data_IF_887425431112
#
_entry.id   IF_887425431112
#
_cell.length_a   1.000
_cell.length_b   1.000
_cell.length_c   1.000
_cell.angle_alpha   90.00
_cell.angle_beta   90.00
_cell.angle_gamma   90.00
#
_symmetry.space_group_name_H-M   'P 1'
#
loop_
_entity.id
_entity.type
_entity.pdbx_description
1 polymer ?
#
# COMPACT_ATOMS: atom_id res chain seq x y z
N UNK A 1 23.42 20.19 55.84
CA UNK A 1 24.22 18.46 55.53
C UNK A 1 23.25 18.37 53.73
N UNK A 2 23.99 18.80 53.10
CA UNK A 2 23.57 18.88 51.69
C UNK A 2 24.44 17.68 51.27
N UNK A 3 24.33 16.88 50.73
CA UNK A 3 25.03 15.90 49.51
C UNK A 3 24.81 16.36 48.27
N UNK A 4 26.28 16.72 48.13
CA UNK A 4 26.83 16.96 46.73
C UNK A 4 26.42 16.04 45.25
N UNK A 5 26.10 16.70 44.49
CA UNK A 5 25.54 16.22 43.11
C UNK A 5 26.35 15.17 42.71
N UNK A 6 26.06 14.01 41.85
CA UNK A 6 26.71 13.24 40.70
C UNK A 6 26.75 13.67 39.85
N UNK A 7 27.39 14.77 39.23
CA UNK A 7 27.85 15.42 38.42
C UNK A 7 28.30 14.02 36.94
N UNK A 8 27.78 14.02 35.69
CA UNK A 8 28.15 12.97 34.51
C UNK A 8 29.16 13.71 33.98
N UNK A 9 30.53 13.51 34.81
CA UNK A 9 31.95 13.28 34.10
C UNK A 9 32.02 12.93 32.58
N UNK A 10 31.93 13.97 31.42
CA UNK A 10 32.36 13.18 29.91
C UNK A 10 33.73 12.65 30.23
N UNK A 11 34.32 11.31 29.58
CA UNK A 11 35.26 10.82 29.78
C UNK A 11 35.58 11.23 28.47
N UNK A 12 36.91 11.93 28.48
CA UNK A 12 37.98 12.08 27.59
C UNK A 12 37.95 10.90 26.23
N UNK A 13 37.08 11.94 25.19
CA UNK A 13 37.14 10.63 23.81
C UNK A 13 38.89 10.09 23.76
N UNK A 14 39.91 10.70 23.95
CA UNK A 14 41.52 10.41 23.86
C UNK A 14 41.52 9.18 25.12
N UNK A 15 41.37 9.23 26.12
CA UNK A 15 41.29 8.27 26.97
C UNK A 15 40.44 7.15 27.13
N UNK A 16 39.65 7.29 25.98
CA UNK A 16 38.99 6.07 25.90
C UNK A 16 39.47 5.45 25.00
N UNK A 17 39.67 6.04 23.45
CA UNK A 17 40.93 5.46 22.54
C UNK A 17 41.67 5.05 23.01
N UNK A 18 42.18 5.29 24.21
CA UNK A 18 43.25 4.67 25.16
C UNK A 18 43.24 3.06 25.24
N UNK A 19 41.90 3.37 26.34
CA UNK A 19 41.59 2.00 26.79
C UNK A 19 40.64 1.19 25.89
N UNK A 20 40.33 1.41 24.61
CA UNK A 20 40.17 0.02 23.56
C UNK A 20 41.07 -0.53 23.21
N UNK A 21 42.06 0.69 22.86
CA UNK A 21 43.43 -0.24 22.40
C UNK A 21 44.49 -0.93 23.34
N UNK A 22 44.54 -0.77 24.50
CA UNK A 22 44.64 -1.84 25.86
C UNK A 22 43.49 -2.76 25.99
N UNK A 23 42.54 -2.75 25.48
CA UNK A 23 41.75 -4.21 25.39
C UNK A 23 42.16 -4.23 24.27
N UNK A 24 42.30 -4.18 22.73
CA UNK A 24 42.84 -5.23 21.87
C UNK A 24 44.13 -5.38 22.03
N UNK A 25 45.02 -4.72 22.84
CA UNK A 25 46.53 -5.26 22.98
C UNK A 25 46.40 -6.32 23.68
N UNK A 26 45.19 -5.99 24.77
CA UNK A 26 45.41 -7.47 26.00
C UNK A 26 44.72 -8.88 25.32
N UNK A 27 43.32 -8.40 24.44
CA UNK A 27 43.18 -9.75 23.50
C UNK A 27 43.69 -10.41 22.79
N UNK A 28 44.69 -9.35 21.96
CA UNK A 28 45.89 -10.38 20.73
C UNK A 28 46.97 -10.63 21.63
N UNK A 29 47.37 -10.47 23.00
CA UNK A 29 48.32 -11.37 23.69
C UNK A 29 47.30 -12.70 24.24
N UNK A 30 46.46 -12.60 24.60
CA UNK A 30 46.04 -13.34 25.63
C UNK A 30 44.87 -14.49 24.56
N UNK A 31 44.49 -14.12 23.74
CA UNK A 31 43.61 -15.05 22.99
C UNK A 31 44.36 -16.29 21.84
N UNK A 32 44.54 -17.33 22.64
CA UNK A 32 45.05 -18.55 21.90
C UNK A 32 44.02 -19.31 21.35
N UNK A 33 42.85 -19.25 21.28
CA UNK A 33 41.92 -19.84 20.48
C UNK A 33 40.95 -18.59 19.53
N UNK A 34 39.71 -19.48 18.68
CA UNK A 34 39.06 -18.18 18.18
C UNK A 34 37.91 -18.25 19.20
N UNK A 35 37.61 -17.14 19.45
CA UNK A 35 36.30 -16.71 19.97
C UNK A 35 35.36 -15.74 19.36
N UNK A 36 34.08 -16.04 19.18
CA UNK A 36 32.86 -15.59 18.81
C UNK A 36 32.23 -14.10 20.12
N UNK A 37 32.29 -12.75 19.92
CA UNK A 37 32.02 -12.27 20.96
C UNK A 37 30.53 -11.25 20.03
N UNK A 38 29.32 -11.90 20.94
CA UNK A 38 27.99 -11.49 20.21
C UNK A 38 27.43 -10.04 21.27
N UNK A 39 27.13 -9.04 20.20
CA UNK A 39 26.46 -7.80 21.03
C UNK A 39 25.42 -8.09 19.93
N UNK A 40 24.27 -7.95 21.28
CA UNK A 40 22.32 -7.91 21.28
C UNK A 40 22.32 -6.74 21.24
N UNK A 41 21.04 -6.17 20.65
CA UNK A 41 20.10 -5.02 20.97
C UNK A 41 21.17 -3.64 20.80
N UNK A 42 21.91 -3.44 19.60
CA UNK A 42 22.77 -2.97 19.18
C UNK A 42 22.05 -1.03 18.80
N UNK A 43 20.33 -1.48 18.57
CA UNK A 43 20.04 -0.47 18.08
C UNK A 43 19.35 0.54 19.08
N UNK A 44 19.36 -0.10 20.60
CA UNK A 44 19.43 0.59 21.63
C UNK A 44 20.61 1.30 21.97
N UNK A 45 21.72 1.45 21.42
CA UNK A 45 22.58 2.76 21.78
C UNK A 45 22.40 3.88 20.95
N UNK A 46 22.43 4.72 21.43
CA UNK A 46 22.71 6.06 20.90
C UNK A 46 23.69 6.38 20.01
N UNK A 47 23.46 7.11 18.85
CA UNK A 47 24.03 7.36 18.33
C UNK A 47 25.43 8.51 18.95
N UNK A 48 26.49 8.41 18.54
CA UNK A 48 27.86 9.14 19.28
C UNK A 48 28.19 8.82 20.57
N UNK A 49 27.27 7.84 21.36
CA UNK A 49 27.45 7.42 22.58
C UNK A 49 28.92 6.59 22.85
N UNK A 50 28.92 6.81 24.20
CA UNK A 50 30.45 6.26 24.68
C UNK A 50 30.44 4.29 24.05
N UNK A 51 29.41 4.01 24.18
CA UNK A 51 29.25 2.68 23.90
C UNK A 51 29.22 2.44 22.23
N UNK A 52 28.62 3.02 21.61
CA UNK A 52 28.92 2.73 20.28
C UNK A 52 30.08 3.28 19.69
N UNK A 53 31.09 3.94 20.56
CA UNK A 53 32.42 4.25 20.16
C UNK A 53 33.27 2.78 20.45
N UNK A 54 33.02 2.55 21.82
CA UNK A 54 33.67 1.44 22.14
C UNK A 54 33.57 -0.08 21.23
N UNK A 55 32.14 -0.14 20.58
CA UNK A 55 31.97 -1.55 19.50
C UNK A 55 32.46 -0.98 18.61
N UNK A 56 32.27 0.57 17.86
CA UNK A 56 32.98 0.54 16.56
C UNK A 56 34.22 0.44 16.37
N UNK A 57 34.78 0.85 17.59
CA UNK A 57 37.02 0.52 17.72
C UNK A 57 36.91 -0.98 17.82
N UNK A 58 35.93 -2.06 18.39
CA UNK A 58 36.59 -2.77 18.74
C UNK A 58 36.04 -3.38 17.10
N UNK A 59 34.95 -3.51 16.15
CA UNK A 59 35.20 -3.68 14.93
C UNK A 59 36.67 -3.36 14.35
N UNK A 60 37.07 -2.12 14.67
CA UNK A 60 38.28 -1.88 13.68
C UNK A 60 39.41 -2.31 13.83
N UNK A 61 39.75 -2.86 15.40
CA UNK A 61 40.98 -2.99 15.57
C UNK A 61 40.91 -4.20 16.55
N UNK A 62 40.17 -5.25 16.17
CA UNK A 62 39.95 -6.80 17.13
C UNK A 62 40.70 -7.62 16.43
N UNK A 63 41.69 -8.37 17.19
CA UNK A 63 42.77 -9.44 16.57
C UNK A 63 42.09 -10.59 15.61
N UNK A 64 42.43 -11.14 14.83
CA UNK A 64 42.08 -12.23 13.21
C UNK A 64 41.38 -13.19 14.47
N UNK A 65 41.96 -13.64 15.56
CA UNK A 65 40.72 -14.57 16.39
C UNK A 65 39.58 -13.96 17.07
N UNK A 66 39.56 -12.72 17.23
CA UNK A 66 37.89 -12.45 17.59
C UNK A 66 37.17 -11.93 16.61
N UNK A 67 35.93 -12.79 16.71
CA UNK A 67 34.97 -12.21 15.94
C UNK A 67 33.60 -12.04 16.08
N UNK A 68 32.93 -10.95 15.53
CA UNK A 68 32.36 -10.24 16.15
C UNK A 68 30.77 -10.23 15.25
N UNK A 69 29.73 -10.73 16.17
CA UNK A 69 28.23 -10.99 15.55
C UNK A 69 27.97 -9.63 16.54
N UNK A 70 26.82 -8.49 15.28
CA UNK A 70 26.34 -7.24 15.75
C UNK A 70 24.84 -7.82 15.72
N UNK A 71 24.11 -7.33 16.41
CA UNK A 71 22.36 -7.37 16.30
C UNK A 71 21.81 -6.74 16.56
N UNK A 72 21.35 -6.05 15.73
CA UNK A 72 20.36 -4.96 16.05
C UNK A 72 19.45 -4.95 15.02
N UNK A 73 18.02 -4.11 15.65
CA UNK A 73 16.47 -3.79 14.30
C UNK A 73 16.89 -2.73 13.80
N UNK A 74 17.61 -1.75 13.71
CA UNK A 74 18.11 -0.68 12.87
C UNK A 74 19.31 -0.44 12.40
N UNK A 75 20.39 0.35 11.46
CA UNK A 75 21.33 0.42 10.92
C UNK A 75 21.91 0.97 12.54
N UNK A 76 23.36 0.25 12.78
CA UNK A 76 23.86 0.62 14.08
C UNK A 76 24.37 1.83 14.03
N UNK A 77 24.83 2.42 14.96
CA UNK A 77 24.97 3.76 14.99
C UNK A 77 26.85 4.54 14.55
N UNK A 78 27.17 3.64 13.80
CA UNK A 78 28.46 3.85 13.82
C UNK A 78 28.82 3.05 12.06
N UNK A 79 29.79 3.80 11.44
CA UNK A 79 29.98 2.97 10.03
C UNK A 79 31.12 1.91 10.04
N UNK A 80 30.71 0.86 9.21
CA UNK A 80 31.27 -0.50 9.00
C UNK A 80 31.75 -0.30 7.27
N UNK A 81 31.59 0.61 6.89
CA UNK A 81 31.87 0.67 5.29
C UNK A 81 33.13 0.49 4.95
N UNK A 82 34.38 0.86 5.91
CA UNK A 82 35.82 0.23 5.22
C UNK A 82 36.01 -1.38 5.24
N UNK A 83 35.70 -1.53 6.48
CA UNK A 83 35.20 -3.20 6.84
C UNK A 83 34.91 -3.40 5.74
N UNK A 84 33.43 -3.64 5.07
CA UNK A 84 32.77 -4.17 3.98
C UNK A 84 33.36 -3.68 2.80
N UNK A 85 33.99 -2.58 2.67
CA UNK A 85 35.05 -2.66 1.18
C UNK A 85 36.18 -3.55 1.05
N UNK A 86 36.64 -3.97 2.35
CA UNK A 86 37.67 -5.20 2.16
C UNK A 86 37.31 -6.86 2.70
N UNK A 87 35.69 -6.89 2.01
CA UNK A 87 35.09 -7.88 2.48
C UNK A 87 35.06 -8.87 3.86
N UNK A 88 35.52 -8.03 4.79
CA UNK A 88 35.54 -8.11 5.96
C UNK A 88 34.05 -8.36 7.28
N UNK A 89 33.02 -8.02 6.54
CA UNK A 89 31.63 -7.76 7.02
C UNK A 89 31.19 -8.90 6.29
N UNK A 90 30.01 -9.59 7.07
CA UNK A 90 28.98 -10.48 6.18
C UNK A 90 27.67 -9.81 7.10
N UNK A 91 26.88 -9.43 5.92
CA UNK A 91 25.71 -9.10 6.42
C UNK A 91 24.15 -10.13 6.43
N UNK A 92 23.34 -10.22 7.51
CA UNK A 92 21.99 -11.41 7.15
C UNK A 92 21.52 -10.28 7.59
N UNK A 93 20.25 -10.25 6.99
CA UNK A 93 19.09 -9.12 6.42
C UNK A 93 17.73 -10.35 7.07
N UNK A 94 16.62 -9.19 7.95
CA UNK A 94 15.24 -10.11 7.64
C UNK A 94 14.89 -11.02 7.12
N UNK A 95 15.32 -10.60 5.47
CA UNK A 95 14.47 -11.69 4.11
C UNK A 95 15.54 -12.91 4.47
N UNK A 96 17.08 -12.67 4.58
CA UNK A 96 17.34 -13.81 4.34
C UNK A 96 17.44 -14.93 6.11
N UNK A 97 16.72 -14.17 6.96
CA UNK A 97 16.28 -15.49 8.28
C UNK A 97 14.52 -15.81 7.93
N UNK A 98 14.05 -15.65 7.01
CA UNK A 98 12.53 -15.62 6.51
C UNK A 98 12.30 -17.19 6.57
N UNK A 99 11.29 -17.89 7.11
CA UNK A 99 11.79 -18.91 7.11
C UNK A 99 10.65 -19.03 5.85
N UNK A 100 11.10 -21.04 5.23
CA UNK A 100 10.50 -21.04 3.95
C UNK A 100 9.42 -22.06 4.54
N UNK A 101 8.49 -22.68 3.09
CA UNK A 101 7.48 -23.55 3.53
C UNK A 101 7.84 -24.84 4.53
N UNK A 102 9.28 -25.20 4.37
CA UNK A 102 9.43 -26.67 4.14
C UNK A 102 10.25 -26.08 6.17
N UNK A 103 10.64 -24.71 6.42
CA UNK A 103 10.96 -24.46 7.67
C UNK A 103 9.92 -24.80 8.73
N UNK A 104 8.48 -23.78 8.17
CA UNK A 104 7.01 -23.73 8.43
C UNK A 104 7.04 -25.58 9.14
N UNK A 105 7.31 -26.06 8.05
CA UNK A 105 6.25 -27.43 8.09
C UNK A 105 6.99 -27.98 9.26
N UNK A 106 8.86 -28.06 9.45
CA UNK A 106 9.37 -29.06 10.47
C UNK A 106 8.93 -28.10 11.85
N UNK A 107 8.80 -27.11 11.67
CA UNK A 107 8.32 -26.46 13.58
C UNK A 107 6.80 -26.91 13.85
N UNK A 108 5.75 -26.75 12.51
CA UNK A 108 4.47 -27.05 13.11
C UNK A 108 4.42 -28.58 13.23
N UNK A 109 5.41 -29.68 12.69
CA UNK A 109 5.42 -30.98 12.43
C UNK A 109 5.85 -31.46 14.24
N UNK A 110 6.62 -30.48 14.71
CA UNK A 110 7.35 -30.61 16.02
C UNK A 110 6.24 -30.45 17.21
N UNK A 111 5.51 -29.86 16.93
CA UNK A 111 4.89 -28.82 18.00
C UNK A 111 3.49 -29.29 17.84
N UNK A 112 2.70 -29.26 16.60
CA UNK A 112 0.81 -29.43 16.87
C UNK A 112 0.48 -31.06 15.90
N UNK A 113 1.70 -31.62 15.30
CA UNK A 113 1.95 -33.10 15.06
C UNK A 113 1.54 -33.24 13.86
N UNK A 114 0.38 -33.82 13.21
CA UNK A 114 0.08 -34.56 12.20
C UNK A 114 -0.50 -33.07 11.56
N UNK A 115 -0.90 -33.01 10.53
CA UNK A 115 -1.51 -31.63 10.26
C UNK A 115 -1.95 -31.87 8.59
N UNK A 116 -2.89 -30.57 8.55
CA UNK A 116 -3.73 -30.71 7.41
C UNK A 116 -3.40 -30.37 6.17
N UNK A 117 -3.42 -31.03 4.84
CA UNK A 117 -2.41 -30.40 3.90
C UNK A 117 -2.71 -29.08 3.60
N UNK A 118 -1.70 -28.68 2.91
CA UNK A 118 -1.49 -27.17 3.11
C UNK A 118 -0.97 -26.19 3.72
N UNK A 119 -1.71 -26.57 5.21
CA UNK A 119 -1.28 -26.04 6.64
C UNK A 119 0.03 -24.79 6.32
N UNK A 120 1.29 -25.70 6.35
CA UNK A 120 2.23 -25.01 6.21
C UNK A 120 2.34 -23.63 5.23
N UNK A 121 1.85 -23.95 4.21
CA UNK A 121 1.62 -22.90 2.71
C UNK A 121 1.02 -21.69 3.73
N UNK A 122 -0.30 -22.14 4.36
CA UNK A 122 -1.23 -21.07 4.64
C UNK A 122 -0.36 -19.97 5.49
N UNK A 123 0.30 -21.18 6.75
CA UNK A 123 0.69 -20.01 7.62
C UNK A 123 2.19 -19.56 7.26
N UNK A 124 2.57 -19.82 5.90
CA UNK A 124 4.09 -18.98 5.43
C UNK A 124 3.08 -17.99 4.18
N UNK A 125 2.09 -17.67 3.93
CA UNK A 125 1.18 -17.35 3.36
C UNK A 125 0.58 -15.68 4.25
N UNK A 126 0.32 -16.05 5.37
CA UNK A 126 0.09 -15.24 6.58
C UNK A 126 1.39 -14.35 6.86
N UNK A 127 1.64 -15.53 7.62
CA UNK A 127 3.63 -14.89 7.82
C UNK A 127 4.42 -13.95 7.29
N UNK A 128 4.10 -14.26 6.25
CA UNK A 128 5.44 -13.90 4.90
C UNK A 128 7.15 -14.98 5.24
N UNK A 129 6.72 -15.39 6.05
CA UNK A 129 7.86 -16.62 6.39
C UNK A 129 8.51 -15.79 7.79
N UNK A 130 7.91 -14.56 8.57
CA UNK A 130 8.78 -13.79 9.64
C UNK A 130 8.51 -14.95 10.39
N UNK A 131 9.70 -14.94 11.23
CA UNK A 131 10.11 -15.77 12.13
C UNK A 131 9.28 -15.89 13.38
N UNK A 132 8.71 -14.41 13.80
CA UNK A 132 8.13 -14.21 15.27
C UNK A 132 6.66 -14.72 14.81
N UNK A 133 6.16 -14.47 13.76
CA UNK A 133 4.74 -14.78 13.50
C UNK A 133 4.91 -16.05 13.06
N UNK A 134 5.84 -16.61 12.63
CA UNK A 134 5.85 -18.34 12.56
C UNK A 134 5.44 -18.76 14.06
N UNK A 135 6.03 -18.01 14.70
CA UNK A 135 6.62 -18.95 16.33
C UNK A 135 5.17 -18.66 16.53
N UNK A 136 4.34 -17.41 16.69
CA UNK A 136 3.31 -16.95 17.24
C UNK A 136 2.01 -17.92 16.66
N UNK A 137 2.06 -18.42 15.58
CA UNK A 137 0.91 -18.98 14.86
C UNK A 137 1.08 -20.32 15.49
N UNK A 138 2.39 -20.83 14.96
CA UNK A 138 2.58 -22.35 15.58
C UNK A 138 1.64 -22.86 17.41
N UNK A 139 2.39 -21.33 18.05
CA UNK A 139 2.13 -21.59 19.35
C UNK A 139 0.44 -21.84 19.70
N UNK A 140 -0.42 -20.74 18.59
CA UNK A 140 -1.87 -20.28 19.09
C UNK A 140 -2.31 -21.60 18.77
N UNK A 141 -1.70 -22.28 17.58
CA UNK A 141 -2.45 -23.74 16.83
C UNK A 141 -2.37 -24.88 17.64
N UNK A 142 -1.25 -24.54 19.08
CA UNK A 142 -1.49 -25.77 19.94
C UNK A 142 -2.54 -25.95 20.56
N UNK A 143 -3.43 -25.15 20.99
CA UNK A 143 -5.28 -24.97 21.41
C UNK A 143 -6.20 -25.38 20.50
N UNK A 144 -6.05 -25.57 19.45
CA UNK A 144 -6.75 -26.03 17.89
C UNK A 144 -6.75 -27.09 17.86
N UNK A 145 -8.09 -27.80 17.55
CA UNK A 145 -8.10 -29.37 16.77
C UNK A 145 -8.09 -29.01 15.66
N UNK A 146 -7.60 -30.29 14.88
CA UNK A 146 -6.67 -30.36 13.52
C UNK A 146 -7.74 -29.68 12.59
N UNK A 147 -9.37 -29.77 11.84
CA UNK A 147 -10.06 -29.20 11.96
C UNK A 147 -10.27 -27.76 11.42
N UNK A 148 -10.00 -26.96 12.74
CA UNK A 148 -10.22 -26.07 12.65
C UNK A 148 -8.66 -24.82 12.56
N UNK A 149 -7.61 -25.32 12.45
CA UNK A 149 -6.19 -24.72 11.94
C UNK A 149 -6.16 -23.71 10.85
N UNK A 150 -6.53 -24.38 9.97
CA UNK A 150 -6.48 -23.70 8.92
C UNK A 150 -7.23 -22.23 8.71
N UNK A 151 -8.71 -22.29 9.50
CA UNK A 151 -9.16 -21.41 9.78
C UNK A 151 -8.96 -20.37 10.67
N UNK A 152 -7.86 -21.10 11.61
CA UNK A 152 -7.39 -19.97 12.64
C UNK A 152 -6.28 -19.64 12.81
N UNK A 153 -5.13 -19.78 10.89
CA UNK A 153 -3.95 -18.88 11.00
C UNK A 153 -4.36 -17.89 10.63
N UNK A 154 -5.71 -17.37 9.60
CA UNK A 154 -6.13 -15.91 9.35
C UNK A 154 -6.57 -15.10 10.70
N UNK A 155 -6.36 -15.38 12.16
CA UNK A 155 -6.66 -14.91 13.00
C UNK A 155 -5.11 -14.18 13.77
N UNK A 156 -4.17 -14.18 13.26
CA UNK A 156 -2.78 -14.33 13.90
C UNK A 156 -3.20 -12.89 13.97
N UNK A 157 -3.07 -11.61 13.31
CA UNK A 157 -2.96 -10.13 13.51
C UNK A 157 -4.21 -9.79 14.13
N UNK A 158 -5.36 -10.09 14.46
CA UNK A 158 -6.43 -9.42 15.00
C UNK A 158 -6.64 -9.70 16.15
N UNK A 159 -6.92 -7.93 16.57
CA UNK A 159 -6.90 -7.44 17.83
C UNK A 159 -7.43 -8.56 18.96
N UNK A 160 -6.67 -8.61 20.35
CA UNK A 160 -6.93 -9.64 21.21
C UNK A 160 -6.41 -10.86 20.70
N UNK A 161 -5.28 -10.88 19.55
CA UNK A 161 -4.45 -12.50 19.76
C UNK A 161 -2.95 -11.43 20.15
N UNK A 162 -2.07 -12.60 20.60
CA UNK A 162 -0.58 -12.25 21.33
C UNK A 162 0.22 -11.51 20.26
N UNK A 163 0.16 -11.83 18.93
CA UNK A 163 1.31 -11.45 17.82
C UNK A 163 0.72 -9.62 17.57
N UNK A 164 -0.56 -9.44 17.34
CA UNK A 164 -1.02 -7.83 17.62
C UNK A 164 -0.71 -7.25 18.46
N UNK A 165 -0.59 -7.87 19.62
CA UNK A 165 0.03 -6.88 21.01
C UNK A 165 1.52 -6.79 20.64
N UNK A 166 2.02 -7.53 20.11
CA UNK A 166 3.42 -7.48 19.59
C UNK A 166 4.04 -6.61 18.74
N UNK A 167 3.26 -6.64 17.66
CA UNK A 167 3.20 -5.63 16.30
C UNK A 167 2.59 -4.12 16.94
N UNK A 168 1.48 -4.01 17.44
CA UNK A 168 1.61 -3.22 18.20
C UNK A 168 2.81 -2.04 19.35
N UNK A 169 3.28 -3.03 20.13
CA UNK A 169 4.11 -2.11 20.90
C UNK A 169 5.85 -2.29 20.38
N UNK A 170 5.78 -3.57 20.17
CA UNK A 170 7.63 -3.61 19.56
C UNK A 170 7.80 -3.66 18.34
N UNK A 171 7.08 -3.51 17.18
CA UNK A 171 7.53 -3.32 16.00
C UNK A 171 6.97 -1.87 15.48
N UNK A 172 5.40 -1.65 15.74
CA UNK A 172 4.84 -0.73 15.46
C UNK A 172 5.26 0.62 16.45
N UNK A 173 4.87 0.73 17.73
CA UNK A 173 4.93 1.47 18.62
C UNK A 173 6.27 1.58 19.09
N UNK A 174 7.21 1.20 18.60
CA UNK A 174 8.99 1.24 18.56
C UNK A 174 9.20 2.52 17.04
N UNK A 175 8.22 2.29 16.47
CA UNK A 175 8.19 3.03 15.33
C UNK A 175 8.62 4.37 14.95
N UNK A 176 9.06 5.66 15.06
CA UNK A 176 9.25 6.84 15.11
C UNK A 176 7.48 7.50 14.08
N UNK A 177 6.42 7.88 14.72
CA UNK A 177 4.90 8.43 14.54
C UNK A 177 5.22 8.75 12.99
N UNK A 178 6.07 9.13 12.15
CA UNK A 178 6.10 9.66 10.69
C UNK A 178 6.27 8.35 9.94
N UNK A 179 7.11 7.36 10.75
CA UNK A 179 7.02 5.82 9.79
C UNK A 179 5.50 5.04 10.04
N UNK A 180 4.70 5.67 11.24
CA UNK A 180 3.90 4.95 11.34
C UNK A 180 2.78 5.34 10.61
N UNK A 181 2.70 6.51 10.09
CA UNK A 181 1.82 7.35 9.40
C UNK A 181 2.15 6.51 7.54
N UNK A 182 3.48 6.42 7.46
CA UNK A 182 3.90 6.02 6.49
C UNK A 182 3.23 4.27 6.11
N UNK A 183 3.48 3.62 7.21
CA UNK A 183 2.74 2.35 6.82
C UNK A 183 1.25 2.05 7.09
N UNK A 184 0.81 3.18 7.53
CA UNK A 184 -0.96 3.10 7.01
C UNK A 184 -1.07 3.61 5.85
N UNK A 185 -0.37 4.40 5.04
CA UNK A 185 -0.50 5.32 4.08
C UNK A 185 -0.32 3.82 2.90
N UNK A 186 0.59 2.92 3.15
CA UNK A 186 0.97 1.95 2.11
C UNK A 186 -0.06 0.61 2.14
N UNK A 187 -0.92 0.86 3.83
CA UNK A 187 -1.54 0.14 3.59
C UNK A 187 -2.74 0.62 2.77
N UNK A 188 -3.45 1.63 2.59
CA UNK A 188 -4.36 2.27 1.76
C UNK A 188 -4.28 2.20 0.56
N UNK A 189 -3.41 2.08 0.22
CA UNK A 189 -2.71 2.05 -0.94
C UNK A 189 -2.58 1.09 -2.10
N UNK A 190 -2.65 -0.20 -0.69
CA UNK A 190 -2.20 -1.39 -1.02
C UNK A 190 -0.77 -2.04 -1.57
N UNK A 191 -0.54 -1.14 -2.61
CA UNK A 191 0.98 -1.31 -3.16
C UNK A 191 0.90 0.68 -3.73
N UNK A 192 2.21 0.72 -3.35
CA UNK A 192 2.92 1.88 -3.76
C UNK A 192 3.57 2.10 -4.92
N UNK A 193 3.78 2.38 -6.08
CA UNK A 193 4.33 2.29 -7.62
C UNK A 193 5.44 3.17 -7.55
N UNK A 194 5.37 4.43 -7.13
CA UNK A 194 6.55 5.90 -6.81
C UNK A 194 6.51 6.28 -5.27
N UNK A 195 7.96 6.51 -5.04
CA UNK A 195 7.73 6.70 -3.61
C UNK A 195 7.32 7.81 -3.16
N UNK A 196 6.92 8.79 -4.52
CA UNK A 196 6.51 10.22 -4.48
C UNK A 196 4.53 10.05 -4.13
N UNK A 197 4.57 8.72 -4.53
CA UNK A 197 3.05 8.13 -3.74
C UNK A 197 3.20 7.97 -2.48
N UNK A 198 3.92 8.22 -1.56
CA UNK A 198 3.95 8.04 -0.17
C UNK A 198 5.00 9.14 0.47
N UNK A 199 5.07 9.94 -0.46
CA UNK A 199 6.81 11.02 0.34
C UNK A 199 6.41 12.05 0.39
N UNK A 200 4.74 12.69 0.07
CA UNK A 200 4.85 14.40 1.01
C UNK A 200 4.69 13.95 2.09
N UNK A 201 5.96 14.87 2.57
CA UNK A 201 6.27 15.55 4.05
C UNK A 201 7.80 14.72 4.28
N UNK A 202 8.14 13.76 3.43
CA UNK A 202 9.25 13.26 3.82
C UNK A 202 10.78 13.24 3.33
N UNK A 203 11.78 13.76 3.69
CA UNK A 203 12.37 14.19 3.10
C UNK A 203 13.48 13.20 2.14
N UNK A 204 13.70 11.95 2.31
CA UNK A 204 13.65 10.48 1.41
C UNK A 204 13.25 9.30 1.63
N UNK A 205 11.60 9.37 1.24
CA UNK A 205 11.38 7.80 1.25
C UNK A 205 11.57 6.71 0.87
N UNK A 206 13.10 6.95 -0.39
CA UNK A 206 13.42 5.69 -0.69
C UNK A 206 14.52 5.31 0.65
N UNK A 207 14.96 5.97 0.96
CA UNK A 207 16.01 5.31 1.89
C UNK A 207 15.35 4.74 2.93
N UNK A 208 14.12 5.19 3.14
CA UNK A 208 13.50 4.52 4.10
C UNK A 208 13.14 3.49 4.00
N UNK A 209 11.80 3.52 3.08
CA UNK A 209 11.70 2.18 2.01
C UNK A 209 12.91 1.01 2.32
N UNK A 210 13.98 1.52 1.68
CA UNK A 210 15.21 0.15 1.52
C UNK A 210 15.38 -0.28 3.03
N UNK A 211 15.28 0.93 3.99
CA UNK A 211 16.09 0.58 5.12
C UNK A 211 14.37 -0.28 5.79
N UNK A 212 13.47 -0.24 5.78
CA UNK A 212 12.04 -1.13 6.31
C UNK A 212 11.67 -1.98 5.48
N UNK A 213 12.44 -2.52 4.29
CA UNK A 213 12.75 -3.56 3.39
C UNK A 213 13.73 -4.48 4.21
N UNK A 214 14.92 -3.78 4.54
CA UNK A 214 15.97 -4.53 5.21
C UNK A 214 15.29 -5.18 6.46
N UNK A 215 14.70 -4.71 7.44
CA UNK A 215 14.06 -4.94 8.66
C UNK A 215 12.63 -5.65 8.52
N UNK A 216 12.61 -5.91 6.98
CA UNK A 216 10.99 -6.98 6.33
C UNK A 216 9.89 -6.62 6.61
N UNK A 217 9.64 -5.25 7.02
CA UNK A 217 8.56 -4.73 6.81
C UNK A 217 7.96 -4.46 5.80
N UNK A 218 8.07 -4.07 4.90
CA UNK A 218 7.85 -3.64 3.40
C UNK A 218 8.71 -4.90 2.41
N UNK A 219 7.91 -5.36 1.59
CA UNK A 219 8.48 -5.73 0.12
C UNK A 219 8.28 -5.07 -1.31
N UNK A 220 9.32 -5.23 -1.63
CA UNK A 220 9.61 -4.69 -3.02
C UNK A 220 9.06 -5.67 -4.20
N UNK A 221 7.91 -5.22 -4.83
CA UNK A 221 7.42 -6.31 -5.99
C UNK A 221 8.47 -5.93 -7.44
N UNK A 222 8.87 -6.35 -8.09
CA UNK A 222 9.28 -6.97 -9.51
C UNK A 222 8.45 -6.75 -10.12
N UNK A 223 9.01 -6.05 -11.43
CA UNK A 223 7.97 -6.55 -12.97
C UNK A 223 7.40 -4.78 -13.25
N UNK A 224 6.56 -5.23 -14.23
CA UNK A 224 5.54 -4.00 -14.99
C UNK A 224 4.83 -3.66 -13.95
N UNK A 225 4.61 -3.88 -12.67
CA UNK A 225 3.91 -3.41 -11.57
C UNK A 225 5.17 -3.47 -10.66
N UNK A 226 6.30 -2.47 -10.26
CA UNK A 226 7.10 -2.48 -9.78
C UNK A 226 6.51 -2.09 -8.60
N UNK A 227 6.60 -2.30 -7.29
CA UNK A 227 6.32 -0.69 -6.33
C UNK A 227 6.18 -1.70 -4.63
N UNK A 228 6.07 -1.17 -3.71
CA UNK A 228 5.98 -1.13 -2.03
C UNK A 228 4.94 -1.99 -2.13
N UNK A 229 5.25 -2.54 -1.09
CA UNK A 229 3.77 -3.15 -0.18
C UNK A 229 3.94 -3.62 1.11
N UNK A 230 3.36 -3.81 2.07
CA UNK A 230 3.71 -4.17 3.35
C UNK A 230 3.64 -6.09 3.57
N UNK A 231 4.21 -6.35 4.78
CA UNK A 231 3.96 -7.70 4.54
C UNK A 231 2.59 -8.02 4.88
N UNK A 232 2.46 -9.38 5.03
CA UNK A 232 1.13 -9.92 5.31
C UNK A 232 0.45 -9.54 6.84
N UNK A 233 1.90 -9.94 7.65
CA UNK A 233 1.11 -9.27 8.96
C UNK A 233 0.70 -8.02 9.53
N UNK A 234 1.26 -7.17 9.02
CA UNK A 234 1.33 -5.94 9.25
C UNK A 234 0.14 -5.53 8.15
N UNK A 235 -0.18 -5.27 7.21
CA UNK A 235 -0.88 -5.38 6.13
C UNK A 235 -2.19 -5.11 7.08
N UNK A 236 -2.33 -7.01 8.20
CA UNK A 236 -3.21 -7.18 8.37
C UNK A 236 -3.46 -6.45 9.85
N UNK A 237 -2.90 -6.31 10.32
CA UNK A 237 -2.69 -4.98 11.57
C UNK A 237 -3.28 -4.15 11.05
N UNK A 238 -3.03 -3.68 10.55
CA UNK A 238 -3.39 -1.99 9.42
C UNK A 238 -4.73 -2.05 9.02
N UNK A 239 -5.04 -3.28 8.52
CA UNK A 239 -6.32 -3.25 7.67
C UNK A 239 -7.38 -2.61 9.23
N UNK A 240 -6.77 -3.85 10.25
CA UNK A 240 -7.93 -3.83 11.42
C UNK A 240 -7.53 -2.35 11.99
N UNK A 241 -6.79 -2.01 12.30
CA UNK A 241 -6.39 -0.41 12.90
C UNK A 241 -6.63 0.45 12.29
N UNK A 242 -7.14 0.20 11.09
CA UNK A 242 -7.61 1.64 9.53
C UNK A 242 -9.23 1.21 10.07
N UNK A 243 -9.27 -0.20 9.85
CA UNK A 243 -11.09 -0.41 9.99
C UNK A 243 -11.78 0.11 8.71
N UNK A 244 -13.07 -0.57 8.94
CA UNK A 244 -14.49 0.62 8.11
C UNK A 244 -14.29 1.39 9.38
N UNK A 245 -15.28 2.55 8.93
CA UNK A 245 -14.43 3.58 8.71
C UNK A 245 -14.52 4.43 10.17
N UNK A 246 -13.30 3.91 10.82
CA UNK A 246 -12.76 4.86 11.89
C UNK A 246 -12.49 6.58 11.52
N UNK A 247 -13.04 7.19 11.80
CA UNK A 247 -12.59 9.05 11.83
C UNK A 247 -11.40 9.23 10.99
N UNK A 248 -10.29 8.26 11.80
CA UNK A 248 -9.39 8.71 11.02
C UNK A 248 -8.91 7.88 9.95
N UNK A 249 -9.37 6.45 9.68
CA UNK A 249 -9.47 5.98 8.51
C UNK A 249 -9.96 6.52 7.11
N UNK A 250 -11.08 6.72 7.57
CA UNK A 250 -12.13 7.80 6.72
C UNK A 250 -11.19 9.11 6.27
N UNK A 251 -10.64 9.65 7.11
CA UNK A 251 -9.84 11.00 6.55
C UNK A 251 -8.39 10.23 6.13
N UNK A 252 -7.98 9.81 6.31
CA UNK A 252 -6.59 8.92 5.78
C UNK A 252 -7.29 9.31 3.81
N UNK A 253 -8.20 8.09 3.87
CA UNK A 253 -8.75 8.03 2.46
C UNK A 253 -8.83 9.19 1.80
N UNK A 254 -9.75 9.86 2.42
CA UNK A 254 -10.08 11.32 2.16
C UNK A 254 -8.84 11.77 1.57
N UNK A 255 -7.53 11.78 1.96
CA UNK A 255 -6.41 13.03 1.69
C UNK A 255 -5.77 12.24 1.32
N UNK A 256 -5.71 10.94 1.22
CA UNK A 256 -5.21 9.83 -0.29
C UNK A 256 -6.02 10.72 -1.54
N UNK A 257 -7.15 10.58 -1.35
CA UNK A 257 -8.59 10.88 -2.39
C UNK A 257 -7.68 12.52 -3.29
N UNK A 258 -7.65 13.19 -2.44
CA UNK A 258 -7.04 14.44 -2.97
C UNK A 258 -5.83 14.89 -3.44
N UNK A 259 -4.84 13.82 -2.85
CA UNK A 259 -3.75 13.65 -3.46
C UNK A 259 -3.77 13.16 -4.74
N UNK A 260 -4.52 11.95 -4.99
CA UNK A 260 -5.04 11.67 -6.40
C UNK A 260 -5.27 12.85 -7.36
N UNK A 261 -6.22 14.09 -6.68
CA UNK A 261 -6.87 14.59 -7.77
C UNK A 261 -6.02 15.87 -7.75
N UNK A 262 -5.48 15.86 -7.63
CA UNK A 262 -4.11 17.05 -7.68
C UNK A 262 -2.55 16.53 -8.85
N UNK A 263 -2.75 15.31 -8.44
CA UNK A 263 -1.92 14.26 -9.82
C UNK A 263 -2.49 14.07 -11.25
N UNK A 264 -3.66 14.21 -11.08
CA UNK A 264 -4.57 14.29 -12.36
C UNK A 264 -5.31 12.74 -12.34
N UNK A 265 -5.13 11.89 -11.38
CA UNK A 265 -5.22 10.68 -11.55
C UNK A 265 -6.62 10.32 -10.64
N UNK A 266 -7.78 10.69 -10.97
CA UNK A 266 -9.12 10.68 -10.86
C UNK A 266 -9.76 9.52 -10.52
N UNK A 267 -8.99 8.13 -11.34
CA UNK A 267 -9.86 7.15 -10.93
C UNK A 267 -9.25 6.91 -9.80
N UNK A 268 -8.49 6.73 -9.44
CA UNK A 268 -7.53 6.12 -7.76
C UNK A 268 -8.61 6.93 -6.75
N UNK A 269 -8.16 8.01 -7.08
CA UNK A 269 -9.26 9.11 -6.21
C UNK A 269 -10.61 8.50 -5.65
N UNK A 270 -11.58 8.15 -6.84
CA UNK A 270 -12.51 7.78 -6.87
C UNK A 270 -12.98 6.50 -5.97
N UNK A 271 -11.91 5.19 -6.14
CA UNK A 271 -11.35 4.42 -5.69
C UNK A 271 -11.30 4.39 -3.60
N UNK A 272 -10.61 5.70 -3.79
CA UNK A 272 -10.47 5.69 -2.13
C UNK A 272 -11.70 6.27 -1.21
N UNK A 273 -12.43 7.31 -2.59
CA UNK A 273 -13.26 7.64 -1.83
C UNK A 273 -14.88 6.81 -1.60
N UNK A 274 -14.90 5.99 -2.56
CA UNK A 274 -15.67 4.51 -2.73
C UNK A 274 -15.08 3.76 -1.38
N UNK A 275 -14.08 3.46 -0.91
CA UNK A 275 -13.79 2.42 0.09
C UNK A 275 -14.05 3.25 1.58
N UNK A 276 -14.28 4.21 1.46
CA UNK A 276 -14.43 5.00 3.01
C UNK A 276 -16.49 5.59 2.76
N UNK A 277 -17.16 4.61 1.55
CA UNK A 277 -18.65 5.30 1.81
C UNK A 277 -18.49 7.11 1.85
N UNK A 278 -17.53 7.94 1.14
CA UNK A 278 -17.40 9.22 0.81
C UNK A 278 -18.54 9.33 -0.53
N UNK A 279 -19.88 8.92 -0.42
CA UNK A 279 -20.43 9.36 -1.64
C UNK A 279 -20.76 10.59 -1.93
N UNK A 280 -21.09 11.87 -1.14
CA UNK A 280 -20.61 13.30 -1.61
C UNK A 280 -19.07 13.30 -2.15
N UNK A 281 -18.22 13.01 -1.43
CA UNK A 281 -17.11 13.25 -2.61
C UNK A 281 -16.62 12.51 -4.02
N UNK A 282 -17.37 11.00 -4.02
CA UNK A 282 -17.76 10.25 -5.34
C UNK A 282 -18.86 11.06 -6.18
N UNK A 283 -19.26 11.83 -5.93
CA UNK A 283 -20.61 12.14 -6.73
C UNK A 283 -19.81 13.68 -7.27
N UNK A 284 -19.48 14.69 -6.43
CA UNK A 284 -18.51 15.66 -6.60
C UNK A 284 -17.16 15.63 -7.50
N UNK A 285 -16.28 14.31 -7.63
CA UNK A 285 -15.70 13.71 -8.80
C UNK A 285 -16.20 13.53 -9.44
N UNK A 286 -17.06 12.48 -9.96
CA UNK A 286 -17.63 12.27 -11.28
C UNK A 286 -18.03 12.96 -11.85
N UNK A 287 -18.69 14.09 -11.26
CA UNK A 287 -19.50 15.59 -12.04
C UNK A 287 -18.04 16.70 -12.71
N UNK A 288 -17.26 16.49 -11.89
CA UNK A 288 -16.09 17.51 -12.43
C UNK A 288 -15.14 16.65 -13.12
N UNK A 289 -14.58 15.15 -13.22
CA UNK A 289 -13.46 14.02 -13.92
C UNK A 289 -14.43 13.62 -14.38
N UNK A 290 -16.02 12.57 -14.49
CA UNK A 290 -16.23 11.27 -14.78
C UNK A 290 -16.33 11.28 -16.31
N UNK A 291 -16.49 12.34 -17.26
CA UNK A 291 -16.00 11.95 -18.72
C UNK A 291 -14.86 11.67 -19.19
N UNK A 292 -13.73 12.87 -18.32
CA UNK A 292 -12.50 12.38 -18.68
C UNK A 292 -11.96 10.85 -18.41
N UNK A 293 -12.73 10.20 -17.14
CA UNK A 293 -12.09 9.32 -16.68
C UNK A 293 -12.28 8.19 -17.93
N UNK A 294 -13.28 8.45 -18.68
CA UNK A 294 -14.24 7.25 -19.54
C UNK A 294 -13.55 7.64 -20.79
N UNK A 295 -13.11 8.75 -21.12
CA UNK A 295 -12.45 9.21 -22.06
C UNK A 295 -10.83 8.60 -22.21
N UNK A 296 -10.25 8.23 -21.14
CA UNK A 296 -9.20 7.43 -20.67
C UNK A 296 -9.61 5.75 -20.61
N UNK A 297 -10.36 5.35 -20.86
CA UNK A 297 -10.75 4.19 -20.81
C UNK A 297 -10.66 3.49 -19.14
N UNK A 298 -10.96 4.35 -17.88
CA UNK A 298 -10.56 3.92 -17.02
C UNK A 298 -12.62 3.93 -16.44
N UNK A 299 -12.89 2.69 -17.05
CA UNK A 299 -14.45 2.26 -17.15
C UNK A 299 -14.95 1.62 -15.58
N UNK A 300 -13.99 0.75 -14.90
CA UNK A 300 -14.03 -0.34 -13.78
C UNK A 300 -14.07 1.07 -12.64
N UNK A 301 -13.33 1.87 -12.59
CA UNK A 301 -13.33 3.05 -11.58
C UNK A 301 -14.80 3.53 -11.43
N UNK A 302 -15.02 4.41 -12.80
CA UNK A 302 -16.58 5.15 -12.84
C UNK A 302 -17.64 4.15 -12.79
N UNK A 303 -17.57 2.73 -12.89
CA UNK A 303 -18.59 2.01 -12.67
C UNK A 303 -18.70 1.54 -10.98
N UNK A 304 -17.71 2.02 -10.17
CA UNK A 304 -17.89 1.29 -8.67
C UNK A 304 -18.88 1.70 -8.54
N UNK A 305 -19.01 3.19 -8.84
CA UNK A 305 -20.05 4.62 -8.03
C UNK A 305 -21.78 3.94 -8.48
N UNK A 306 -22.00 2.97 -9.32
CA UNK A 306 -23.19 2.62 -9.33
C UNK A 306 -23.62 1.97 -8.03
N UNK A 307 -23.16 1.67 -6.76
CA UNK A 307 -23.75 1.80 -5.35
C UNK A 307 -23.96 2.88 -5.12
N UNK A 308 -23.44 3.78 -5.24
CA UNK A 308 -23.69 5.22 -4.93
C UNK A 308 -25.36 5.58 -4.69
N UNK A 309 -25.84 5.88 -2.95
CA UNK A 309 -27.52 6.31 -2.61
C UNK A 309 -27.98 7.06 -3.75
N UNK A 310 -29.53 6.31 -4.10
CA UNK A 310 -30.19 7.16 -5.32
C UNK A 310 -30.27 8.87 -4.90
N UNK A 311 -29.99 9.60 -4.00
CA UNK A 311 -29.96 10.84 -4.14
C UNK A 311 -28.64 11.42 -4.89
N UNK A 312 -27.42 10.78 -5.03
CA UNK A 312 -26.74 10.62 -5.58
C UNK A 312 -26.62 10.56 -7.15
N UNK A 313 -26.98 9.15 -7.67
CA UNK A 313 -27.69 8.75 -8.56
C UNK A 313 -28.74 9.49 -9.45
N UNK A 314 -29.06 9.96 -8.69
CA UNK A 314 -30.35 11.21 -9.48
C UNK A 314 -29.77 12.09 -10.03
N UNK A 315 -28.84 12.37 -9.95
CA UNK A 315 -28.22 13.67 -10.46
C UNK A 315 -27.98 13.13 -12.26
N UNK A 316 -28.94 14.14 -12.85
CA UNK A 316 -28.68 13.58 -14.69
C UNK A 316 -26.90 13.97 -14.98
N UNK A 317 -25.90 14.29 -14.45
CA UNK A 317 -24.87 14.14 -15.33
C UNK A 317 -23.84 13.15 -14.77
N UNK A 318 -24.39 12.62 -13.38
CA UNK A 318 -23.65 11.06 -12.63
C UNK A 318 -23.92 10.00 -13.54
N UNK A 319 -25.72 9.98 -14.44
CA UNK A 319 -26.14 9.42 -14.85
C UNK A 319 -25.42 9.14 -16.09
N UNK A 320 -25.60 10.29 -16.62
CA UNK A 320 -24.88 10.51 -18.02
C UNK A 320 -23.68 9.90 -18.21
N UNK A 321 -22.72 10.09 -17.14
CA UNK A 321 -20.92 9.67 -16.80
C UNK A 321 -21.78 7.87 -17.37
N UNK A 322 -22.23 7.41 -15.72
CA UNK A 322 -22.12 6.14 -16.14
C UNK A 322 -22.67 5.32 -17.38
N UNK A 323 -23.50 5.83 -17.84
CA UNK A 323 -24.30 5.67 -19.44
C UNK A 323 -23.18 5.91 -20.20
N UNK A 324 -22.59 6.67 -20.50
CA UNK A 324 -20.70 6.54 -21.55
C UNK A 324 -20.04 5.45 -20.53
N UNK A 325 -20.18 5.24 -19.43
CA UNK A 325 -19.22 4.03 -19.20
C UNK A 325 -19.19 2.80 -19.73
N UNK A 326 -21.08 2.56 -19.77
CA UNK A 326 -21.59 1.38 -20.17
C UNK A 326 -21.60 1.46 -22.01
N UNK A 327 -21.86 2.52 -22.02
CA UNK A 327 -21.99 2.52 -23.83
C UNK A 327 -20.21 2.10 -24.37
N UNK A 328 -19.50 2.81 -23.92
CA UNK A 328 -17.85 2.35 -24.27
C UNK A 328 -17.50 0.91 -23.93
N UNK A 329 -17.84 0.10 -22.74
CA UNK A 329 -17.59 -0.99 -22.82
C UNK A 329 -18.91 -1.70 -23.72
N UNK A 330 -19.96 -1.65 -24.30
CA UNK A 330 -20.78 -2.57 -25.02
C UNK A 330 -21.73 -2.58 -24.43
N UNK A 331 -21.90 -2.06 -23.50
CA UNK A 331 -23.22 -2.84 -22.20
C UNK A 331 -24.94 -1.65 -23.08
N UNK A 332 -24.59 -1.50 -24.13
CA UNK A 332 -25.34 -0.46 -24.74
C UNK A 332 -27.27 -0.41 -23.94
N UNK A 333 -27.91 -1.66 -23.70
CA UNK A 333 -29.07 -1.76 -23.21
C UNK A 333 -29.08 -0.53 -21.91
N UNK A 334 -27.95 -1.15 -21.30
CA UNK A 334 -27.36 -0.50 -19.79
C UNK A 334 -27.46 0.69 -19.81
N UNK A 335 -26.95 1.21 -20.78
CA UNK A 335 -26.24 2.60 -21.37
C UNK A 335 -27.53 4.10 -21.39
N UNK A 336 -28.41 3.04 -22.23
CA UNK A 336 -29.69 3.59 -22.33
C UNK A 336 -30.88 3.69 -21.24
N UNK A 337 -30.99 2.67 -20.51
CA UNK A 337 -31.80 2.99 -18.83
C UNK A 337 -30.83 4.45 -18.79
N UNK A 338 -29.51 4.43 -18.22
CA UNK A 338 -29.14 5.24 -17.80
C UNK A 338 -29.18 6.79 -18.16
N UNK A 339 -29.15 6.94 -19.76
CA UNK A 339 -29.63 8.18 -20.66
C UNK A 339 -31.11 8.06 -20.59
N UNK A 340 -32.03 7.75 -20.65
CA UNK A 340 -33.27 7.59 -20.26
C UNK A 340 -33.56 8.97 -18.91
N UNK A 341 -32.87 7.71 -18.02
CA UNK A 341 -33.35 8.34 -16.93
C UNK A 341 -32.11 10.15 -16.32
N UNK A 342 -31.44 10.22 -17.46
CA UNK A 342 -30.27 11.27 -17.37
C UNK A 342 -31.60 12.53 -18.16
N UNK A 343 -32.57 12.10 -18.47
CA UNK A 343 -33.76 13.26 -18.90
C UNK A 343 -33.72 13.13 -20.96
N UNK A 344 -33.43 11.91 -21.26
CA UNK A 344 -33.52 11.73 -22.73
C UNK A 344 -34.42 11.84 -23.21
N UNK A 345 -35.99 12.19 -22.22
CA UNK A 345 -37.43 12.13 -22.72
C UNK A 345 -37.16 13.42 -23.24
N UNK A 346 -36.71 14.46 -22.68
CA UNK A 346 -36.96 15.99 -22.46
C UNK A 346 -36.84 16.58 -24.08
N UNK A 347 -38.07 17.70 -23.95
CA UNK A 347 -38.27 18.04 -25.58
C UNK A 347 -36.76 18.87 -26.12
N UNK A 348 -36.14 19.50 -25.13
CA UNK A 348 -34.80 19.38 -25.23
C UNK A 348 -33.50 19.08 -24.64
N UNK A 349 -32.80 18.27 -25.56
CA UNK A 349 -31.68 17.46 -25.08
C UNK A 349 -29.94 18.24 -25.51
N UNK A 350 -29.00 18.29 -24.60
CA UNK A 350 -27.75 18.43 -24.85
C UNK A 350 -27.05 18.20 -26.14
N UNK A 351 -26.51 18.23 -26.90
CA UNK A 351 -26.24 18.27 -28.04
C UNK A 351 -25.30 16.45 -27.54
N UNK A 352 -24.46 16.69 -26.34
CA UNK A 352 -23.41 15.64 -25.94
C UNK A 352 -24.54 14.08 -25.75
N UNK A 353 -25.52 14.20 -25.58
CA UNK A 353 -26.55 13.64 -24.49
C UNK A 353 -27.58 13.02 -26.16
N UNK A 354 -27.50 13.88 -26.54
CA UNK A 354 -28.80 13.43 -28.11
C UNK A 354 -27.34 12.51 -29.11
N UNK A 355 -26.49 12.90 -29.43
CA UNK A 355 -25.36 11.89 -30.19
C UNK A 355 -25.42 10.91 -29.02
N UNK A 356 -25.39 10.54 -28.27
CA UNK A 356 -24.99 9.49 -27.10
C UNK A 356 -25.67 8.34 -27.80
N UNK A 357 -26.92 8.53 -27.36
CA UNK A 357 -28.61 7.86 -27.79
C UNK A 357 -28.38 7.80 -29.03
N UNK A 358 -28.55 8.66 -29.92
CA UNK A 358 -28.53 8.67 -31.39
C UNK A 358 -27.68 8.09 -31.83
N UNK A 359 -26.46 7.31 -31.61
CA UNK A 359 -25.56 7.16 -31.88
C UNK A 359 -25.86 5.38 -31.35
N UNK A 360 -26.94 4.63 -30.42
CA UNK A 360 -27.46 3.58 -30.01
C UNK A 360 -28.42 3.04 -31.32
N UNK A 361 -29.18 4.07 -31.21
CA UNK A 361 -30.20 4.13 -32.28
C UNK A 361 -30.06 3.79 -33.73
N UNK A 362 -28.74 4.45 -33.88
CA UNK A 362 -28.43 4.02 -35.29
C UNK A 362 -27.63 2.73 -35.70
N UNK A 363 -26.87 2.14 -34.28
CA UNK A 363 -26.32 0.82 -34.56
C UNK A 363 -27.37 -0.11 -34.65
N UNK A 364 -28.84 -0.19 -33.77
CA UNK A 364 -29.84 -0.56 -34.30
C UNK A 364 -30.68 -0.53 -35.39
N UNK A 365 -30.30 0.55 -36.53
CA UNK A 365 -30.62 0.55 -37.60
C UNK A 365 -32.21 1.55 -37.67
N UNK A 366 -32.70 2.39 -36.25
CA UNK A 366 -33.57 2.86 -36.02
C UNK A 366 -33.62 4.17 -36.76
N UNK A 367 -33.20 4.38 -38.03
CA UNK A 367 -33.25 5.64 -38.23
C UNK A 367 -33.81 6.96 -37.99
N UNK A 368 -35.39 6.38 -38.09
CA UNK A 368 -36.11 7.61 -38.02
C UNK A 368 -36.17 8.08 -36.21
N UNK A 369 -35.80 7.54 -35.18
CA UNK A 369 -35.56 7.53 -34.00
C UNK A 369 -34.09 8.47 -33.92
N UNK A 370 -33.18 8.12 -34.64
CA UNK A 370 -32.14 8.98 -34.79
C UNK A 370 -32.54 10.46 -35.12
N UNK A 371 -33.19 10.75 -36.01
CA UNK A 371 -33.97 11.99 -36.69
C UNK A 371 -34.75 12.76 -35.56
N UNK A 372 -35.48 12.47 -34.75
CA UNK A 372 -36.43 12.27 -33.76
C UNK A 372 -35.41 12.93 -32.82
N UNK A 373 -34.18 12.36 -32.32
CA UNK A 373 -33.14 12.70 -31.12
C UNK A 373 -31.96 14.04 -31.72
N UNK A 374 -31.97 13.81 -32.84
CA UNK A 374 -31.09 14.87 -33.16
C UNK A 374 -31.69 16.49 -33.41
N UNK A 375 -33.22 16.24 -34.01
CA UNK A 375 -33.71 17.19 -34.03
C UNK A 375 -33.52 18.14 -32.46
N UNK A 376 -34.67 16.75 -31.42
CA UNK A 376 -34.32 17.80 -30.24
C UNK A 376 -32.95 18.22 -28.80
N UNK A 377 -32.09 18.27 -30.21
CA UNK A 377 -30.70 18.83 -29.62
C UNK A 377 -30.72 20.07 -30.01
N UNK A 378 -29.91 21.05 -28.67
CA UNK A 378 -30.05 22.01 -28.36
C UNK A 378 -28.60 22.93 -29.17
N UNK A 379 -28.73 23.11 -30.44
CA UNK A 379 -27.43 23.88 -30.79
C UNK A 379 -27.72 25.02 -31.09
N UNK A 380 -26.93 26.15 -30.30
CA UNK A 380 -26.32 27.29 -29.69
C UNK A 380 -25.27 27.71 -30.85
N UNK A 381 -24.56 26.46 -31.45
CA UNK A 381 -23.90 27.33 -32.91
C UNK A 381 -22.07 27.81 -32.47
N UNK A 382 -22.09 26.97 -31.10
CA UNK A 382 -20.91 27.47 -30.61
C UNK A 382 -19.70 26.09 -31.28
N UNK A 383 -19.90 25.43 -32.42
CA UNK A 383 -18.79 24.55 -32.83
C UNK A 383 -18.42 23.85 -31.97
N UNK A 384 -19.39 22.94 -30.96
CA UNK A 384 -18.66 22.45 -30.26
C UNK A 384 -18.19 21.04 -31.16
N UNK A 385 -17.36 20.42 -30.70
CA UNK A 385 -17.57 18.83 -31.27
C UNK A 385 -18.64 18.05 -31.04
N UNK A 386 -19.94 18.16 -29.96
CA UNK A 386 -20.84 17.89 -29.78
C UNK A 386 -21.82 17.84 -30.70
N UNK A 387 -22.31 19.13 -31.27
CA UNK A 387 -23.16 19.72 -32.06
C UNK A 387 -22.66 19.15 -33.82
N UNK A 388 -21.23 19.39 -33.69
CA UNK A 388 -20.80 18.29 -34.69
C UNK A 388 -20.86 17.25 -35.21
N UNK A 389 -21.35 16.28 -33.76
CA UNK A 389 -21.32 14.68 -33.93
C UNK A 389 -22.64 14.87 -33.81
N UNK A 390 -24.15 15.63 -33.52
CA UNK A 390 -24.93 15.44 -33.37
C UNK A 390 -25.20 15.54 -34.94
N UNK A 391 -24.75 16.88 -35.61
CA UNK A 391 -25.09 17.25 -37.14
C UNK A 391 -24.61 16.01 -38.13
N UNK A 392 -23.62 15.78 -37.86
CA UNK A 392 -22.59 14.53 -38.64
C UNK A 392 -23.85 12.97 -38.66
N UNK A 393 -24.34 12.88 -37.52
CA UNK A 393 -25.42 11.82 -37.06
C UNK A 393 -26.55 11.83 -37.91
N UNK A 394 -26.83 13.34 -37.61
CA UNK A 394 -28.16 13.19 -38.33
C UNK A 394 -28.52 13.50 -40.17
N UNK A 395 -26.81 13.65 -40.63
CA UNK A 395 -27.02 13.89 -42.03
C UNK A 395 -27.09 12.08 -42.48
N UNK A 396 -26.01 10.89 -41.48
CA UNK A 396 -25.98 10.13 -41.88
C UNK A 396 -27.53 9.08 -41.78
N UNK A 397 -28.10 9.17 -40.90
CA UNK A 397 -29.62 8.68 -40.89
C UNK A 397 -30.52 9.13 -41.81
N UNK A 398 -30.29 10.43 -42.13
CA UNK A 398 -31.08 11.12 -43.64
C UNK A 398 -30.65 10.15 -44.34
N UNK A 399 -29.45 9.61 -44.71
CA UNK A 399 -28.95 9.04 -46.12
C UNK A 399 -29.00 7.69 -46.38
N UNK A 400 -29.26 7.05 -44.95
CA UNK A 400 -30.13 5.54 -44.63
C UNK A 400 -31.14 5.27 -44.68
N UNK A 401 -31.81 6.53 -44.44
CA UNK A 401 -33.44 6.88 -44.60
C UNK A 401 -34.15 6.71 -46.34
N UNK A 402 -32.91 7.35 -47.03
CA UNK A 402 -32.59 7.78 -48.50
C UNK A 402 -32.54 6.57 -49.24
N UNK A 403 -32.25 5.75 -48.90
CA UNK A 403 -31.31 4.23 -49.87
C UNK A 403 -32.71 3.15 -49.15
N UNK A 404 -33.32 3.11 -47.98
CA UNK A 404 -34.07 2.52 -47.69
C UNK A 404 -35.71 2.19 -48.45
N UNK A 405 -36.24 3.67 -49.01
CA UNK A 405 -37.02 3.80 -49.87
C UNK A 405 -36.68 3.45 -51.39
#
# INVERSE_FOLDING_TARGET
>A
MSAPGLGTAAVDTVEMGSSVAAICFWLHSFLSREVVLVFDDLHGLAPDSEAACVVESLCKRAPDRLHLVLISRSELPFSLQRLRGRGLVAEIHAPDLAFDVADVNALLSKTVGSDPPGLSRRVWEHTGGWAAAVHCTVEMLRGVGADQRMNAVGRLSNPGERFHGYLAEEVIGAAPEWVQQLLRRLVISGQARSTMEIARGLNDPTVVLAELSRQGLVRRSGGDGAGWSLVHPLRAYFEHEVGPPSSEGKALHVAAANECIDRGASADALRYLVSVGDHAGCASLLVDHGVAMVERGELDAVLMATELPAEYLDDPRIRRVLGQAQQVRGQWAEALQYFQRAGHDRDELEPALSWRVGLIAFAQGEFDEVQALTSRARLDREDTPDETRVLALSASAYRMLSVVK
#
